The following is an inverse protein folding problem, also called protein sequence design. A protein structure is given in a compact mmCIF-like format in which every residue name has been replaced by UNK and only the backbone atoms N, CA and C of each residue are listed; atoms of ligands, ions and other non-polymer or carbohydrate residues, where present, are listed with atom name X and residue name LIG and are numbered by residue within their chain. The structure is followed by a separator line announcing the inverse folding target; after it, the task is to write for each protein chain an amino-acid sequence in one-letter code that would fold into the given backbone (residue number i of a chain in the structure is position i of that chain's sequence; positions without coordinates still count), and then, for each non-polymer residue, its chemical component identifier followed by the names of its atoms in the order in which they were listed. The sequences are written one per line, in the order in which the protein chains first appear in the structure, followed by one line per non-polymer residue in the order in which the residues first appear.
data_IF_029154680416
#
_entry.id   IF_029154680416
#
_cell.length_a   1.000
_cell.length_b   1.000
_cell.length_c   1.000
_cell.angle_alpha   90.00
_cell.angle_beta   90.00
_cell.angle_gamma   90.00
#
_symmetry.space_group_name_H-M   'P 1'
#
loop_
_entity.id
_entity.type
_entity.pdbx_description
1 polymer ?
#
# COMPACT_ATOMS: atom_id res chain seq x y z
N UNK A 1 -4.30 78.84 -34.53
CA UNK A 1 -2.95 78.53 -34.07
C UNK A 1 -2.00 77.79 -34.86
N UNK A 2 -1.06 77.92 -35.70
CA UNK A 2 -0.52 77.79 -36.80
C UNK A 2 0.74 76.86 -37.29
N UNK A 3 0.59 75.58 -37.28
CA UNK A 3 1.19 74.46 -37.77
C UNK A 3 2.30 74.33 -37.50
N UNK A 4 3.37 75.84 -38.10
CA UNK A 4 4.58 75.95 -37.75
C UNK A 4 5.26 76.71 -36.79
N UNK A 5 4.07 77.19 -35.70
CA UNK A 5 4.45 78.13 -34.49
C UNK A 5 4.43 76.84 -33.64
N UNK A 6 3.80 75.70 -33.76
CA UNK A 6 4.03 74.38 -33.12
C UNK A 6 5.19 73.77 -33.05
N UNK A 7 5.49 73.53 -34.35
CA UNK A 7 6.49 72.66 -34.53
C UNK A 7 7.67 73.50 -34.44
N UNK A 8 8.14 74.85 -34.17
CA UNK A 8 9.32 75.26 -34.04
C UNK A 8 9.13 75.22 -32.13
N UNK A 9 8.08 75.47 -31.24
CA UNK A 9 8.22 75.38 -29.67
C UNK A 9 8.84 74.17 -29.73
N UNK A 10 8.11 73.09 -30.32
CA UNK A 10 8.85 71.47 -30.40
C UNK A 10 9.99 71.12 -30.20
N UNK A 11 10.63 71.81 -31.53
CA UNK A 11 11.80 71.55 -32.15
C UNK A 11 12.68 72.40 -30.71
N UNK A 12 12.08 73.58 -30.12
CA UNK A 12 13.39 73.76 -29.46
C UNK A 12 13.12 73.90 -27.89
N UNK A 13 12.11 72.98 -27.81
CA UNK A 13 12.55 71.50 -25.76
C UNK A 13 13.71 71.06 -26.01
N UNK A 14 14.96 71.62 -25.88
CA UNK A 14 16.03 70.49 -25.57
C UNK A 14 16.17 69.96 -24.07
N UNK A 15 15.41 68.96 -24.23
CA UNK A 15 15.66 68.69 -22.40
C UNK A 15 17.19 68.21 -21.71
N UNK A 16 17.07 69.06 -20.47
CA UNK A 16 18.01 69.28 -19.96
C UNK A 16 18.68 67.51 -19.74
N UNK A 17 20.35 67.52 -19.75
CA UNK A 17 20.60 66.31 -19.27
C UNK A 17 19.91 65.74 -18.34
N UNK A 18 19.71 66.43 -17.44
CA UNK A 18 18.71 65.57 -16.06
C UNK A 18 17.58 65.26 -16.05
N UNK A 19 17.16 66.17 -17.01
CA UNK A 19 15.45 65.59 -17.27
C UNK A 19 15.54 64.20 -18.33
N UNK A 20 16.65 63.81 -19.17
CA UNK A 20 16.98 62.64 -20.24
C UNK A 20 17.27 61.78 -19.04
N UNK A 21 18.11 61.61 -17.99
CA UNK A 21 19.12 60.84 -16.97
C UNK A 21 17.66 60.51 -16.20
N UNK A 22 16.63 61.39 -15.03
CA UNK A 22 15.32 61.09 -15.19
C UNK A 22 14.66 60.24 -15.64
N UNK A 23 14.46 60.20 -16.98
CA UNK A 23 13.04 59.88 -17.79
C UNK A 23 14.00 58.27 -18.18
N UNK A 24 15.43 58.29 -18.48
CA UNK A 24 15.98 56.85 -18.26
C UNK A 24 15.85 55.53 -17.33
N UNK A 25 16.15 56.15 -15.97
CA UNK A 25 16.11 55.76 -14.52
C UNK A 25 14.63 55.30 -14.15
N UNK A 26 13.29 56.21 -14.77
CA UNK A 26 12.06 55.93 -14.94
C UNK A 26 11.52 54.58 -16.06
N UNK A 27 12.27 54.76 -16.47
CA UNK A 27 11.98 53.61 -17.53
C UNK A 27 13.08 52.03 -17.18
N UNK A 28 14.27 52.22 -16.73
CA UNK A 28 15.18 51.56 -15.82
C UNK A 28 14.38 50.51 -15.16
N UNK A 29 13.79 51.49 -14.07
CA UNK A 29 13.17 51.30 -12.98
C UNK A 29 11.93 50.29 -13.64
N UNK A 30 10.97 50.77 -13.91
CA UNK A 30 9.76 50.01 -14.62
C UNK A 30 9.69 48.45 -15.17
N UNK A 31 10.78 48.66 -16.00
CA UNK A 31 11.38 47.19 -16.10
C UNK A 31 11.93 46.48 -15.49
N UNK A 32 12.42 46.76 -14.69
CA UNK A 32 13.85 45.60 -13.62
C UNK A 32 11.88 45.36 -12.62
N UNK A 33 11.10 46.01 -12.16
CA UNK A 33 9.66 45.98 -11.01
C UNK A 33 9.11 44.64 -12.21
N UNK A 34 8.74 45.32 -13.35
CA UNK A 34 7.78 43.74 -14.50
C UNK A 34 8.59 42.70 -14.13
N UNK A 35 10.19 42.69 -14.58
CA UNK A 35 10.67 41.87 -14.50
C UNK A 35 10.62 40.77 -13.24
N UNK A 36 10.47 41.51 -11.82
CA UNK A 36 10.59 41.07 -11.01
C UNK A 36 9.02 40.62 -10.45
N UNK A 37 8.16 41.17 -10.66
CA UNK A 37 6.77 40.77 -10.29
C UNK A 37 6.93 39.20 -11.66
N UNK A 38 6.93 39.14 -12.62
CA UNK A 38 7.35 37.62 -13.90
C UNK A 38 7.59 37.24 -13.06
N UNK A 39 9.23 36.90 -12.72
CA UNK A 39 9.69 35.88 -11.82
C UNK A 39 9.22 35.42 -10.69
N UNK A 40 8.81 36.51 -9.82
CA UNK A 40 7.84 35.84 -8.59
C UNK A 40 6.48 35.39 -8.66
N UNK A 41 6.06 35.40 -9.78
CA UNK A 41 4.49 34.51 -10.49
C UNK A 41 5.18 33.10 -10.94
N UNK A 42 6.25 33.34 -11.39
CA UNK A 42 6.57 31.67 -12.03
C UNK A 42 7.01 31.18 -10.86
N UNK A 43 7.89 32.11 -9.73
CA UNK A 43 8.45 31.12 -8.95
C UNK A 43 6.79 30.41 -7.57
N UNK A 44 6.16 30.92 -7.73
CA UNK A 44 4.87 30.62 -7.06
C UNK A 44 4.11 30.00 -8.06
N UNK A 45 4.03 29.59 -8.86
CA UNK A 45 3.63 28.66 -9.62
C UNK A 45 3.94 27.51 -9.52
N UNK A 46 5.70 27.37 -9.41
CA UNK A 46 6.14 25.96 -9.79
C UNK A 46 5.94 25.46 -8.19
N UNK A 47 6.11 26.41 -7.05
CA UNK A 47 5.90 25.65 -5.60
C UNK A 47 4.74 25.24 -5.51
N UNK A 48 3.66 25.64 -6.06
CA UNK A 48 2.13 25.18 -5.65
C UNK A 48 2.46 23.77 -6.08
N UNK A 49 2.54 23.61 -7.95
CA UNK A 49 2.54 22.74 -8.28
C UNK A 49 3.41 21.19 -7.77
N UNK A 50 4.70 21.84 -7.32
CA UNK A 50 5.47 21.05 -6.66
C UNK A 50 4.55 20.34 -5.52
N UNK A 51 4.16 21.17 -4.17
CA UNK A 51 3.45 20.70 -3.37
C UNK A 51 2.19 19.75 -4.16
N UNK A 52 1.55 20.54 -4.90
CA UNK A 52 0.33 19.04 -5.18
C UNK A 52 0.90 18.03 -5.57
N UNK A 53 1.82 18.30 -6.33
CA UNK A 53 2.40 16.80 -7.00
C UNK A 53 2.66 16.36 -5.74
N UNK A 54 3.45 16.78 -4.78
CA UNK A 54 4.05 15.72 -3.77
C UNK A 54 2.86 15.06 -3.20
N UNK A 55 1.85 15.73 -2.74
CA UNK A 55 0.48 15.39 -2.24
C UNK A 55 -0.21 13.93 -2.86
N UNK A 56 0.08 13.91 -4.38
CA UNK A 56 -0.62 13.43 -5.11
C UNK A 56 0.47 12.15 -5.20
N UNK A 57 1.35 11.99 -5.10
CA UNK A 57 2.53 11.34 -5.12
C UNK A 57 2.99 10.58 -3.55
N UNK A 58 2.75 11.21 -2.31
CA UNK A 58 2.24 10.52 -1.35
C UNK A 58 0.90 9.73 -1.03
N UNK A 59 -0.24 10.08 -1.69
CA UNK A 59 -1.10 9.12 -1.54
C UNK A 59 -1.27 8.25 -2.48
N UNK A 60 -0.13 7.95 -3.52
CA UNK A 60 -0.48 6.63 -4.68
C UNK A 60 0.71 5.70 -4.23
N UNK A 61 2.27 6.68 -3.41
CA UNK A 61 3.59 5.59 -2.59
C UNK A 61 2.44 4.92 -1.30
N UNK A 62 1.66 5.74 -0.32
CA UNK A 62 0.60 5.05 0.64
C UNK A 62 0.06 3.78 0.25
N UNK A 63 -0.54 3.75 -1.27
CA UNK A 63 -1.53 2.57 -1.28
C UNK A 63 -0.57 1.35 -1.73
N UNK A 64 0.60 1.05 -1.83
CA UNK A 64 1.39 0.16 -1.74
C UNK A 64 1.87 -0.14 -0.66
N UNK A 65 1.66 -1.50 -0.43
CA UNK A 65 2.59 -2.15 0.45
C UNK A 65 1.94 -2.37 1.92
N UNK A 66 0.61 -2.56 2.06
CA UNK A 66 0.35 -3.44 3.76
C UNK A 66 1.35 -4.73 3.17
N UNK A 67 2.09 -4.63 4.45
CA UNK A 67 2.95 -6.22 4.72
C UNK A 67 2.27 -6.50 5.51
N UNK A 68 1.84 -8.06 5.04
CA UNK A 68 1.89 -8.88 6.06
C UNK A 68 2.70 -9.22 6.80
N UNK A 69 2.43 -9.11 7.79
CA UNK A 69 3.13 -9.68 9.12
C UNK A 69 2.55 -11.15 8.87
N UNK A 70 3.66 -12.25 8.90
CA UNK A 70 3.16 -13.71 9.43
C UNK A 70 4.01 -14.36 10.88
N UNK A 71 3.59 -14.61 12.06
CA UNK A 71 3.49 -15.33 12.87
C UNK A 71 3.99 -16.43 12.91
N UNK A 72 5.42 -16.95 13.21
CA UNK A 72 5.55 -18.25 13.06
C UNK A 72 6.28 -18.42 14.43
N UNK A 73 5.33 -19.19 15.63
CA UNK A 73 5.43 -19.21 16.76
C UNK A 73 6.75 -20.26 16.85
N UNK A 74 8.15 -20.25 17.27
CA UNK A 74 8.84 -20.49 18.08
C UNK A 74 9.11 -21.89 19.00
N UNK A 75 9.95 -22.63 18.85
CA UNK A 75 10.24 -24.05 20.12
C UNK A 75 9.85 -23.37 21.47
N UNK A 76 10.33 -22.26 22.09
CA UNK A 76 10.10 -21.27 23.39
C UNK A 76 8.94 -20.69 23.66
N UNK A 77 7.79 -20.71 22.41
CA UNK A 77 7.04 -20.35 22.91
C UNK A 77 6.47 -18.70 23.07
N UNK A 78 7.82 -18.03 22.05
CA UNK A 78 7.75 -17.14 21.45
C UNK A 78 7.68 -16.67 20.29
N UNK A 79 6.18 -16.08 20.29
CA UNK A 79 6.04 -15.29 18.85
C UNK A 79 7.17 -14.82 17.98
N UNK A 80 7.92 -15.44 17.06
CA UNK A 80 8.85 -14.55 16.02
C UNK A 80 7.61 -14.24 15.07
N UNK A 81 7.39 -13.17 15.12
CA UNK A 81 6.70 -12.11 13.67
C UNK A 81 7.97 -12.45 12.44
N UNK A 82 7.67 -13.33 11.82
CA UNK A 82 8.59 -12.51 10.64
C UNK A 82 7.47 -12.05 9.18
N UNK A 83 8.18 -10.92 8.81
CA UNK A 83 7.28 -10.62 7.54
C UNK A 83 7.73 -11.56 6.35
N UNK A 84 6.62 -11.69 5.77
CA UNK A 84 6.26 -13.24 4.72
C UNK A 84 6.52 -12.02 3.43
N UNK A 85 7.55 -12.69 2.83
CA UNK A 85 8.07 -11.26 1.41
C UNK A 85 8.15 -12.53 0.23
N UNK A 86 7.89 -12.46 -1.01
CA UNK A 86 7.97 -13.61 -1.44
C UNK A 86 9.19 -13.86 -1.69
N UNK A 87 9.12 -15.40 -1.96
CA UNK A 87 10.04 -16.31 -2.35
C UNK A 87 11.10 -16.72 -1.00
N UNK A 88 10.61 -15.89 0.18
CA UNK A 88 11.27 -16.12 1.82
C UNK A 88 10.86 -17.58 2.14
N UNK A 89 10.46 -18.22 3.28
CA UNK A 89 10.00 -19.20 3.07
C UNK A 89 10.23 -19.02 5.21
N UNK A 90 8.91 -19.09 5.51
CA UNK A 90 8.98 -19.77 6.72
C UNK A 90 8.67 -20.37 7.41
N UNK A 91 8.88 -21.59 8.35
CA UNK A 91 9.10 -22.45 9.46
C UNK A 91 7.66 -22.55 10.10
N UNK A 92 6.67 -23.61 9.96
CA UNK A 92 5.83 -23.13 11.72
C UNK A 92 5.74 -24.91 12.04
N UNK A 93 6.10 -24.91 13.70
CA UNK A 93 5.84 -25.79 14.01
C UNK A 93 4.64 -26.79 14.12
N UNK A 94 4.27 -27.44 14.54
CA UNK A 94 3.56 -28.61 15.14
C UNK A 94 2.64 -28.30 16.21
N UNK A 95 1.35 -27.64 16.64
CA UNK A 95 1.32 -27.34 17.66
C UNK A 95 -0.46 -27.55 17.81
N UNK A 96 -0.85 -27.67 18.97
CA UNK A 96 -2.35 -28.39 19.69
C UNK A 96 -2.95 -27.03 19.79
N UNK A 97 -3.59 -26.67 18.27
CA UNK A 97 -5.36 -25.95 17.99
C UNK A 97 -6.19 -26.58 18.58
N UNK A 98 -7.49 -25.64 18.76
CA UNK A 98 -8.32 -26.04 19.28
C UNK A 98 -9.37 -27.03 18.21
N UNK A 99 -8.94 -27.28 17.22
CA UNK A 99 -9.65 -28.32 16.41
C UNK A 99 -8.54 -29.70 16.16
N UNK A 100 -7.54 -29.46 16.10
CA UNK A 100 -6.55 -30.82 16.05
C UNK A 100 -5.26 -30.33 16.42
N UNK A 101 -4.23 -31.47 16.22
CA UNK A 101 -2.95 -31.02 15.98
C UNK A 101 -1.99 -30.41 14.68
N UNK A 102 -2.17 -29.14 14.33
CA UNK A 102 -1.85 -28.30 13.49
C UNK A 102 -0.99 -27.51 13.36
N UNK A 103 -0.72 -26.48 11.91
CA UNK A 103 -0.58 -25.57 12.58
C UNK A 103 -0.95 -24.01 12.45
N UNK A 104 -0.09 -22.78 13.24
CA UNK A 104 -0.79 -21.54 13.34
C UNK A 104 -0.28 -20.90 12.10
N UNK A 105 -1.04 -20.13 11.49
CA UNK A 105 -0.30 -19.02 10.72
C UNK A 105 -1.17 -17.85 11.48
N UNK A 106 -0.67 -16.41 11.44
CA UNK A 106 -1.47 -14.88 12.31
C UNK A 106 -1.01 -14.17 10.98
N UNK A 107 -2.23 -13.57 10.55
CA UNK A 107 -1.89 -12.52 10.03
C UNK A 107 -2.28 -10.83 10.94
N UNK A 108 -0.78 -9.79 11.01
CA UNK A 108 -1.40 -8.77 11.27
C UNK A 108 -1.80 -8.06 10.07
N UNK A 109 -2.93 -7.54 10.16
CA UNK A 109 -3.00 -6.23 9.48
C UNK A 109 -4.03 -5.03 10.41
N UNK A 110 -4.01 -3.65 9.64
CA UNK A 110 -4.33 -2.68 10.41
C UNK A 110 -5.70 -3.11 10.59
N UNK A 111 -5.86 -1.96 11.78
CA UNK A 111 -7.22 -1.95 12.53
C UNK A 111 -8.38 -1.78 11.82
N UNK A 112 -8.36 -1.31 10.67
CA UNK A 112 -9.65 -0.48 10.01
C UNK A 112 -10.07 -1.49 8.49
N UNK A 113 -9.08 -2.55 8.05
CA UNK A 113 -8.79 -3.57 7.40
C UNK A 113 -9.73 -4.66 7.56
N UNK A 114 -10.18 -5.37 6.71
CA UNK A 114 -10.48 -7.09 6.78
C UNK A 114 -9.66 -8.00 5.80
N UNK A 115 -9.28 -9.17 6.15
CA UNK A 115 -9.16 -10.29 5.40
C UNK A 115 -10.35 -11.60 4.98
N UNK A 116 -10.14 -11.79 4.02
CA UNK A 116 -10.63 -13.55 3.47
C UNK A 116 -9.68 -14.69 3.71
N UNK A 117 -9.93 -15.34 3.47
CA UNK A 117 -9.54 -16.75 3.19
C UNK A 117 -10.33 -17.57 1.96
N UNK A 118 -9.59 -17.77 1.35
CA UNK A 118 -10.23 -18.39 -0.37
C UNK A 118 -9.17 -19.34 -0.43
N UNK A 119 -10.03 -20.64 -0.36
CA UNK A 119 -9.14 -22.16 -0.97
C UNK A 119 -9.13 -22.01 -2.25
N UNK A 120 -8.16 -22.45 -2.64
CA UNK A 120 -7.38 -22.60 -4.00
C UNK A 120 -7.41 -24.11 -4.85
N UNK A 121 -7.89 -25.06 -3.58
CA UNK A 121 -7.61 -26.20 -4.49
C UNK A 121 -8.98 -26.82 -4.55
N UNK A 122 -8.60 -28.02 -5.88
CA UNK A 122 -9.67 -28.70 -6.08
C UNK A 122 -10.60 -29.42 -5.91
N UNK A 123 -10.30 -30.22 -4.69
CA UNK A 123 -11.18 -31.16 -4.05
C UNK A 123 -10.86 -31.58 -3.05
N UNK A 124 -9.66 -31.93 -2.17
CA UNK A 124 -9.68 -31.88 -0.90
C UNK A 124 -9.32 -31.08 0.52
N UNK A 125 -9.15 -29.91 0.31
CA UNK A 125 -8.24 -28.83 1.37
C UNK A 125 -9.80 -28.57 2.28
N UNK A 126 -10.75 -28.58 2.18
CA UNK A 126 -11.54 -27.70 2.93
C UNK A 126 -12.14 -28.25 3.94
N UNK A 127 -11.83 -29.10 4.48
CA UNK A 127 -11.69 -29.58 6.11
C UNK A 127 -10.04 -29.50 6.54
N UNK A 128 -9.11 -28.72 6.16
CA UNK A 128 -7.72 -28.63 6.81
C UNK A 128 -7.38 -27.05 7.17
N UNK A 129 -8.35 -26.15 6.74
CA UNK A 129 -8.16 -24.87 6.79
C UNK A 129 -8.63 -23.93 7.47
N UNK A 130 -8.70 -23.81 8.90
CA UNK A 130 -9.83 -22.86 9.59
C UNK A 130 -9.64 -21.63 9.93
N UNK A 131 -10.19 -19.93 10.20
CA UNK A 131 -10.21 -19.27 10.64
C UNK A 131 -10.59 -18.63 11.68
N UNK A 132 -10.11 -18.36 12.42
CA UNK A 132 -10.76 -17.56 13.27
C UNK A 132 -9.79 -16.40 14.12
N UNK A 133 -10.89 -14.97 13.36
CA UNK A 133 -10.39 -13.70 13.51
C UNK A 133 -9.31 -13.53 12.88
N UNK A 134 -8.00 -12.98 13.40
CA UNK A 134 -6.70 -13.35 12.89
C UNK A 134 -5.36 -14.32 12.68
N UNK A 135 -6.44 -15.34 12.94
CA UNK A 135 -5.04 -16.74 12.99
C UNK A 135 -5.90 -17.81 11.89
N UNK A 136 -5.15 -17.96 11.41
CA UNK A 136 -5.37 -19.29 10.53
C UNK A 136 -4.96 -20.58 11.00
N UNK A 137 -5.30 -21.48 10.99
CA UNK A 137 -5.05 -22.94 11.18
C UNK A 137 -5.43 -24.13 9.82
N UNK A 138 -3.96 -24.39 9.88
CA UNK A 138 -4.00 -25.79 8.77
C UNK A 138 -3.59 -27.17 9.69
N UNK A 139 -4.53 -28.37 9.24
CA UNK A 139 -4.65 -29.55 10.24
C UNK A 139 -4.69 -30.38 9.18
N UNK A 140 -3.30 -30.50 8.68
CA UNK A 140 -2.90 -31.68 7.17
C UNK A 140 -3.66 -33.28 7.72
N UNK A 141 -4.09 -33.50 9.10
CA UNK A 141 -4.29 -34.74 9.27
C UNK A 141 -5.26 -34.93 9.76
N UNK A 142 -6.17 -36.07 9.21
CA UNK A 142 -7.39 -35.82 9.98
C UNK A 142 -8.13 -35.97 11.09
N UNK A 143 -6.71 -35.72 12.27
CA UNK A 143 -7.69 -36.09 13.48
C UNK A 143 -7.60 -34.57 14.36
N UNK A 144 -8.77 -34.39 13.83
CA UNK A 144 -9.43 -33.12 14.26
C UNK A 144 -10.32 -33.75 15.24
N UNK A 145 -9.99 -32.53 16.28
CA UNK A 145 -10.59 -33.44 18.05
C UNK A 145 -12.06 -32.67 18.01
N UNK A 146 -12.54 -32.17 17.40
CA UNK A 146 -13.79 -31.03 17.08
C UNK A 146 -14.36 -31.55 15.95
N UNK A 147 -16.13 -31.58 16.17
CA UNK A 147 -16.69 -31.82 15.57
C UNK A 147 -17.40 -30.83 14.25
N UNK A 148 -16.90 -30.56 13.12
CA UNK A 148 -16.93 -29.61 12.23
C UNK A 148 -17.89 -29.65 11.92
N UNK A 149 -18.81 -28.41 11.63
CA UNK A 149 -20.68 -28.21 11.27
C UNK A 149 -20.11 -27.28 10.06
N UNK A 150 -21.10 -27.05 8.93
CA UNK A 150 -21.32 -26.73 7.96
C UNK A 150 -21.97 -24.50 8.66
N UNK A 151 -21.75 -23.79 8.37
CA UNK A 151 -22.54 -22.56 8.56
C UNK A 151 -24.17 -23.05 8.39
N UNK A 152 -24.85 -23.61 7.88
CA UNK A 152 -25.87 -24.47 7.51
C UNK A 152 -26.10 -25.64 9.31
N UNK A 153 -25.60 -25.34 9.56
CA UNK A 153 -25.43 -26.36 11.04
C UNK A 153 -24.97 -28.13 10.45
N UNK A 154 -25.27 -28.47 9.48
CA UNK A 154 -24.88 -29.70 8.93
C UNK A 154 -23.56 -30.42 9.51
N UNK A 155 -23.18 -31.63 10.05
CA UNK A 155 -22.10 -32.27 10.14
C UNK A 155 -21.23 -32.31 9.32
N UNK A 156 -20.00 -31.90 8.78
CA UNK A 156 -19.21 -32.25 7.95
C UNK A 156 -18.22 -33.24 7.92
N UNK A 157 -18.57 -34.55 7.42
CA UNK A 157 -17.89 -35.97 7.74
C UNK A 157 -16.71 -35.46 6.86
N UNK A 158 -15.51 -36.07 7.50
CA UNK A 158 -14.26 -36.01 6.70
C UNK A 158 -14.11 -37.64 6.35
N UNK A 159 -14.51 -37.98 5.32
CA UNK A 159 -14.71 -38.74 4.60
C UNK A 159 -13.12 -39.13 3.68
N UNK A 160 -11.68 -38.39 3.93
CA UNK A 160 -10.83 -38.59 3.35
C UNK A 160 -9.67 -39.22 4.47
N UNK A 161 -8.90 -40.37 4.35
CA UNK A 161 -8.28 -40.80 5.50
C UNK A 161 -6.42 -40.08 5.24
N UNK A 162 -6.70 -39.44 3.92
CA UNK A 162 -5.29 -38.85 3.18
C UNK A 162 -4.88 -37.06 3.84
N UNK A 163 -4.17 -37.61 4.70
CA UNK A 163 -2.80 -36.57 4.95
C UNK A 163 -2.92 -35.48 3.62
N UNK A 164 -3.05 -34.06 4.42
CA UNK A 164 -2.67 -33.46 2.62
C UNK A 164 -1.20 -32.99 3.21
N UNK A 165 -0.06 -32.94 2.13
CA UNK A 165 0.79 -32.88 2.46
C UNK A 165 0.85 -31.28 1.46
N UNK A 166 0.64 -30.80 1.17
CA UNK A 166 0.21 -29.10 0.54
C UNK A 166 -0.90 -28.75 0.56
N UNK A 167 -0.92 -27.31 0.74
CA UNK A 167 -2.38 -26.34 0.97
C UNK A 167 -1.93 -24.91 0.09
N UNK A 168 -2.77 -24.75 -0.43
CA UNK A 168 -2.88 -23.60 -1.15
C UNK A 168 -4.00 -22.64 -0.90
N UNK A 169 -4.19 -20.94 -0.69
CA UNK A 169 -4.89 -20.46 -0.27
C UNK A 169 -4.83 -19.04 -0.41
N UNK A 170 -5.85 -18.43 -0.71
CA UNK A 170 -5.60 -16.99 -1.23
C UNK A 170 -6.15 -15.52 0.00
N UNK A 171 -5.21 -14.98 0.28
CA UNK A 171 -5.50 -13.90 1.22
C UNK A 171 -6.08 -12.76 0.68
N UNK A 172 -7.28 -12.12 0.78
CA UNK A 172 -7.75 -11.25 -0.03
C UNK A 172 -7.80 -10.06 1.55
N UNK A 173 -7.66 -9.27 0.95
CA UNK A 173 -7.78 -7.79 1.66
C UNK A 173 -8.44 -6.62 1.19
N UNK A 174 -8.93 -6.05 2.15
CA UNK A 174 -9.93 -5.58 2.03
C UNK A 174 -9.04 -3.98 2.92
N UNK A 175 -9.78 -2.78 2.01
CA UNK A 175 -9.60 -1.56 2.87
C UNK A 175 -11.29 -1.07 3.47
N UNK A 176 -10.87 0.39 4.08
CA UNK A 176 -12.24 0.53 4.84
C UNK A 176 -13.34 0.89 4.27
N UNK A 177 -13.08 0.76 2.79
CA UNK A 177 -14.06 1.19 1.91
C UNK A 177 -14.98 -0.32 1.70
N UNK A 178 -14.47 -1.49 2.19
CA UNK A 178 -14.69 -2.31 1.66
C UNK A 178 -13.88 -3.00 -0.07
N UNK A 179 -12.99 -2.25 -0.62
CA UNK A 179 -12.57 -2.60 -1.66
C UNK A 179 -11.20 -3.29 -1.25
N UNK A 180 -10.92 -3.94 -2.66
CA UNK A 180 -9.82 -5.14 -2.25
C UNK A 180 -8.57 -3.99 -2.03
N UNK A 181 -7.77 -4.42 -1.25
CA UNK A 181 -6.66 -3.36 -1.42
C UNK A 181 -5.18 -4.07 -1.77
N UNK A 182 -5.06 -5.74 -1.40
CA UNK A 182 -4.11 -6.86 -2.11
C UNK A 182 -4.80 -8.18 -1.97
N UNK A 183 -4.42 -8.63 -2.28
CA UNK A 183 -4.67 -10.27 -2.88
C UNK A 183 -3.25 -10.82 -3.27
N UNK A 184 -2.95 -12.05 -2.32
CA UNK A 184 -1.78 -13.01 -2.23
C UNK A 184 -1.76 -14.54 -1.65
N UNK A 185 -1.24 -15.22 -2.99
CA UNK A 185 -1.80 -16.84 -2.76
C UNK A 185 -0.58 -17.23 -2.33
N UNK A 186 -1.18 -17.95 -0.34
CA UNK A 186 0.16 -18.29 -0.06
C UNK A 186 0.32 -19.80 -0.17
N UNK A 187 1.27 -20.43 0.21
CA UNK A 187 1.30 -22.07 -0.21
C UNK A 187 1.88 -23.10 1.48
N UNK A 188 1.67 -24.00 1.71
CA UNK A 188 1.40 -24.63 3.09
C UNK A 188 2.15 -26.06 2.91
N UNK A 189 3.74 -26.22 2.99
CA UNK A 189 4.02 -27.84 2.42
C UNK A 189 4.38 -28.24 3.72
N UNK A 190 4.31 -29.75 3.67
CA UNK A 190 4.64 -30.09 5.11
C UNK A 190 6.12 -31.14 4.00
N UNK A 191 6.94 -30.74 5.17
CA UNK A 191 8.13 -31.45 4.95
C UNK A 191 8.77 -31.87 6.51
N UNK A 192 8.79 -32.98 6.42
CA UNK A 192 9.81 -33.54 7.82
C UNK A 192 8.65 -33.50 8.96
N UNK A 193 7.33 -33.18 8.91
CA UNK A 193 6.76 -32.52 9.75
C UNK A 193 6.74 -31.35 10.59
N UNK A 194 7.47 -30.13 9.74
CA UNK A 194 7.24 -28.93 10.06
C UNK A 194 6.76 -28.17 8.73
N UNK A 195 5.85 -27.02 8.92
CA UNK A 195 5.03 -26.83 7.72
C UNK A 195 5.90 -25.74 7.60
N UNK A 196 6.24 -25.80 5.63
CA UNK A 196 7.23 -24.59 5.19
C UNK A 196 5.90 -23.55 4.42
N UNK A 197 6.48 -22.32 4.86
CA UNK A 197 5.35 -21.52 4.27
C UNK A 197 5.66 -20.47 3.53
N UNK A 198 5.31 -20.49 2.30
CA UNK A 198 5.43 -19.71 0.95
C UNK A 198 4.86 -18.33 0.30
N UNK A 199 5.10 -17.45 0.13
CA UNK A 199 4.37 -16.41 -0.31
C UNK A 199 4.20 -16.69 -1.95
N UNK A 200 3.51 -17.09 -3.01
CA UNK A 200 3.25 -17.19 -4.60
C UNK A 200 3.00 -15.91 -5.07
N UNK A 201 3.69 -16.07 -5.80
CA UNK A 201 3.85 -14.72 -7.15
C UNK A 201 3.02 -15.36 -8.79
#
# INVERSE_FOLDING_TARGET
MDKNSIKSAVTGIEFTEESKQRIFDGIERRKNLKQKIHIKRITTGIVATAIVFLCVFTNILQKNKSIITVYAMTQDGNEKGSVLIPEHKETLKLMETPVGNGYIFQIDIPENYMYNCKSLEKENSIFTIYQKGEKIYWIPESNIFEQIYSGENEKLTNSSPNCVNECEFEIVVYNENKEISYEEVIKFELVNGKCIVTLKK
#
